data_IF_047016656738
#
_entry.id   IF_047016656738
#
_cell.length_a   1.000
_cell.length_b   1.000
_cell.length_c   1.000
_cell.angle_alpha   90.00
_cell.angle_beta   90.00
_cell.angle_gamma   90.00
#
_symmetry.space_group_name_H-M   'P 1'
#
loop_
_entity.id
_entity.type
_entity.pdbx_description
1 polymer ?
#
# COMPACT_ATOMS: atom_id res chain seq x y z
N UNK A 1 -19.40 21.97 4.25
CA UNK A 1 -18.29 21.11 5.08
C UNK A 1 -18.57 20.89 6.43
N UNK A 2 -18.82 19.72 6.87
CA UNK A 2 -18.48 19.95 8.35
C UNK A 2 -17.13 19.97 8.81
N UNK A 3 -16.91 19.92 10.21
CA UNK A 3 -15.70 20.05 10.87
C UNK A 3 -14.41 19.13 11.07
N UNK A 4 -15.16 17.93 10.86
CA UNK A 4 -14.38 16.69 11.31
C UNK A 4 -14.94 15.40 10.43
N UNK A 5 -13.66 14.67 10.19
CA UNK A 5 -13.85 13.60 9.94
C UNK A 5 -12.80 12.33 9.90
N UNK A 6 -13.61 11.53 10.19
CA UNK A 6 -12.43 9.92 10.86
C UNK A 6 -11.45 9.06 9.01
N UNK A 7 -10.58 8.67 9.74
CA UNK A 7 -10.15 8.06 8.90
C UNK A 7 -9.65 6.67 9.51
N UNK A 8 -9.78 5.42 9.06
CA UNK A 8 -9.51 4.37 9.24
C UNK A 8 -8.72 3.70 8.64
N UNK A 9 -7.41 3.20 8.94
CA UNK A 9 -6.63 1.93 7.89
C UNK A 9 -6.78 0.88 8.83
N UNK A 10 -7.06 0.18 8.07
CA UNK A 10 -7.49 -1.44 8.94
C UNK A 10 -6.66 -2.59 8.46
N UNK A 11 -5.63 -2.85 9.54
CA UNK A 11 -4.65 -3.77 9.45
C UNK A 11 -4.92 -5.75 10.07
N UNK A 12 -4.53 -6.27 9.80
CA UNK A 12 -4.90 -7.63 10.34
C UNK A 12 -4.28 -8.17 11.90
N UNK A 13 -4.03 -7.13 12.38
CA UNK A 13 -3.17 -7.51 14.00
C UNK A 13 -4.26 -6.08 14.54
N UNK A 14 -4.20 -4.66 13.99
CA UNK A 14 -4.63 -3.73 14.50
C UNK A 14 -5.00 -2.38 13.38
N UNK A 15 -5.87 -1.90 13.93
CA UNK A 15 -6.56 -0.92 12.88
C UNK A 15 -6.45 0.72 13.51
N UNK A 16 -5.64 1.37 12.53
CA UNK A 16 -5.41 2.42 12.92
C UNK A 16 -7.01 3.72 12.55
N UNK A 17 -6.96 4.78 13.58
CA UNK A 17 -7.89 5.35 13.82
C UNK A 17 -7.58 6.32 13.68
N UNK A 18 -8.00 7.67 12.95
CA UNK A 18 -7.59 9.35 13.04
C UNK A 18 -8.74 10.04 12.78
N UNK A 19 -8.64 11.18 14.11
CA UNK A 19 -9.61 12.01 13.70
C UNK A 19 -9.05 13.35 13.07
N UNK A 20 -10.03 14.09 11.98
CA UNK A 20 -9.16 15.17 11.42
C UNK A 20 -10.09 16.14 11.51
N UNK A 21 -9.50 17.25 11.07
CA UNK A 21 -10.11 18.25 10.68
C UNK A 21 -10.48 18.17 9.09
N UNK A 22 -11.61 18.76 8.22
CA UNK A 22 -11.99 18.24 7.09
C UNK A 22 -11.03 19.15 5.80
N UNK A 23 -9.97 19.81 6.41
CA UNK A 23 -8.90 20.48 5.44
C UNK A 23 -7.36 19.56 6.14
N UNK A 24 -7.53 18.19 6.26
CA UNK A 24 -6.49 17.50 6.51
C UNK A 24 -5.81 18.03 7.79
N UNK A 25 -5.83 18.04 8.83
CA UNK A 25 -5.10 18.62 9.69
C UNK A 25 -5.09 17.50 10.58
N UNK A 26 -4.35 16.65 10.87
CA UNK A 26 -4.41 15.42 12.24
C UNK A 26 -4.57 16.02 13.56
N UNK A 27 -5.68 15.31 14.32
CA UNK A 27 -5.87 15.74 15.51
C UNK A 27 -5.15 14.65 16.24
N UNK A 28 -5.78 13.49 16.70
CA UNK A 28 -5.55 12.78 17.21
C UNK A 28 -5.59 11.50 16.40
N UNK A 29 -4.41 10.76 16.59
CA UNK A 29 -4.50 9.42 15.78
C UNK A 29 -4.61 7.90 17.20
N UNK A 30 -5.04 6.95 17.63
CA UNK A 30 -5.23 5.94 17.89
C UNK A 30 -5.17 4.57 16.89
N UNK A 31 -5.05 3.82 18.13
CA UNK A 31 -5.09 1.96 17.76
C UNK A 31 -6.18 1.22 17.80
N UNK A 32 -6.88 0.74 17.69
CA UNK A 32 -8.02 -0.48 18.10
C UNK A 32 -7.49 -2.20 17.82
N UNK A 33 -7.25 -3.00 18.20
CA UNK A 33 -7.18 -4.41 18.20
C UNK A 33 -7.76 -4.64 17.01
N UNK A 34 -7.68 -5.56 16.10
CA UNK A 34 -8.41 -6.08 14.83
C UNK A 34 -8.78 -7.43 15.63
N UNK A 35 -10.02 -7.54 16.16
CA UNK A 35 -10.62 -8.88 16.40
C UNK A 35 -10.99 -10.16 14.89
N UNK A 36 -9.97 -10.89 15.34
CA UNK A 36 -9.77 -12.02 13.88
C UNK A 36 -10.89 -12.75 14.29
N UNK A 37 -10.69 -13.67 15.39
CA UNK A 37 -12.03 -14.33 15.77
C UNK A 37 -13.35 -14.42 15.30
N UNK A 38 -13.64 -15.48 15.22
CA UNK A 38 -14.89 -15.64 14.58
C UNK A 38 -15.55 -15.25 13.10
N UNK A 39 -14.31 -15.43 12.33
CA UNK A 39 -14.09 -14.93 10.92
C UNK A 39 -14.51 -13.41 11.22
N UNK A 40 -13.57 -12.28 12.18
CA UNK A 40 -13.86 -11.05 11.88
C UNK A 40 -15.01 -10.22 12.44
N UNK A 41 -16.22 -10.94 12.82
CA UNK A 41 -17.26 -10.59 12.92
C UNK A 41 -17.55 -9.24 13.95
N UNK A 42 -16.44 -8.79 14.74
CA UNK A 42 -16.85 -7.76 15.76
C UNK A 42 -15.92 -7.14 15.41
N UNK A 43 -15.11 -6.78 14.37
CA UNK A 43 -14.59 -5.80 13.76
C UNK A 43 -15.06 -4.49 13.48
N UNK A 44 -16.23 -4.76 12.89
CA UNK A 44 -17.03 -2.89 12.55
C UNK A 44 -17.20 -2.71 13.46
N UNK A 45 -18.01 -3.37 14.66
CA UNK A 45 -18.43 -2.91 16.06
C UNK A 45 -17.55 -2.59 16.71
N UNK A 46 -16.39 -3.14 17.43
CA UNK A 46 -15.22 -2.45 17.88
C UNK A 46 -14.75 -1.31 17.32
N UNK A 47 -14.99 -0.81 16.04
CA UNK A 47 -14.05 0.37 15.36
C UNK A 47 -15.54 1.28 15.51
N UNK A 48 -17.22 1.20 15.44
CA UNK A 48 -17.76 1.69 15.87
C UNK A 48 -17.77 2.05 17.23
N UNK A 49 -17.75 1.37 18.53
CA UNK A 49 -17.29 1.56 19.53
C UNK A 49 -16.31 2.74 19.91
N UNK A 50 -15.32 2.57 19.44
CA UNK A 50 -13.78 3.74 19.47
C UNK A 50 -14.42 4.53 18.71
N UNK A 51 -14.92 4.91 17.64
CA UNK A 51 -15.22 6.40 17.46
C UNK A 51 -16.14 7.13 18.25
N UNK A 52 -17.44 5.96 18.77
CA UNK A 52 -18.33 6.45 19.73
C UNK A 52 -18.10 7.11 20.86
N UNK A 53 -16.66 6.40 21.83
CA UNK A 53 -15.92 6.32 22.80
C UNK A 53 -15.14 8.06 22.76
N UNK A 54 -14.58 8.08 21.27
CA UNK A 54 -13.61 9.28 20.81
C UNK A 54 -14.46 10.21 20.83
N UNK A 55 -15.92 10.63 20.17
CA UNK A 55 -17.03 11.69 19.99
C UNK A 55 -17.41 11.96 21.43
N UNK A 56 -17.51 10.78 21.99
CA UNK A 56 -17.48 11.85 23.36
C UNK A 56 -16.73 12.34 24.44
N UNK A 57 -15.85 11.80 24.09
CA UNK A 57 -14.64 12.41 24.74
C UNK A 57 -14.20 13.58 24.44
N UNK A 58 -14.43 14.19 22.97
CA UNK A 58 -14.10 15.49 22.51
C UNK A 58 -15.51 16.18 22.60
N UNK A 59 -16.55 15.85 22.96
CA UNK A 59 -17.85 16.50 22.98
C UNK A 59 -17.74 17.00 20.98
N UNK A 60 -18.09 15.74 20.40
CA UNK A 60 -17.93 16.12 18.67
C UNK A 60 -19.42 15.33 19.13
N UNK A 61 -20.65 16.09 18.32
CA UNK A 61 -21.53 15.80 17.74
C UNK A 61 -21.42 14.93 16.26
N UNK A 62 -22.37 14.16 15.56
CA UNK A 62 -22.65 13.63 14.61
C UNK A 62 -22.73 14.73 13.24
N UNK A 63 -23.67 16.02 13.63
CA UNK A 63 -23.53 16.63 12.97
C UNK A 63 -22.60 17.62 13.03
N UNK A 64 -21.41 17.47 12.82
CA UNK A 64 -19.71 18.23 13.12
C UNK A 64 -19.19 17.33 12.52
N UNK A 65 -19.40 16.23 12.02
CA UNK A 65 -19.05 15.08 11.55
C UNK A 65 -18.54 14.61 10.34
N UNK A 66 -18.28 15.02 9.16
CA UNK A 66 -18.50 14.50 7.92
C UNK A 66 -18.68 12.98 6.99
N UNK A 67 -18.32 12.52 7.69
CA UNK A 67 -17.85 10.89 7.80
C UNK A 67 -16.80 10.08 7.84
N UNK A 68 -16.87 9.05 7.84
CA UNK A 68 -15.54 7.79 8.22
C UNK A 68 -15.20 7.36 6.78
N UNK A 69 -14.23 7.05 6.54
CA UNK A 69 -13.34 6.48 5.81
C UNK A 69 -12.58 5.58 6.08
N UNK A 70 -12.48 4.32 5.54
CA UNK A 70 -11.71 3.25 5.78
C UNK A 70 -11.01 2.74 4.32
N UNK A 71 -9.74 2.46 5.04
CA UNK A 71 -9.22 1.09 4.37
C UNK A 71 -9.21 -0.05 4.14
N UNK A 72 -9.48 -0.67 4.05
CA UNK A 72 -9.41 -1.80 3.73
C UNK A 72 -8.29 -3.19 3.00
N UNK A 73 -7.86 -4.51 3.21
CA UNK A 73 -7.49 -5.27 2.54
C UNK A 73 -8.29 -5.33 1.69
N UNK A 74 -7.51 -6.30 0.48
CA UNK A 74 -8.26 -6.44 -1.06
C UNK A 74 -9.05 -5.40 -1.68
N UNK A 75 -9.79 -6.06 -2.76
CA UNK A 75 -10.83 -5.38 -3.88
C UNK A 75 -11.75 -4.70 -2.85
N UNK A 76 -12.28 -3.41 -3.37
CA UNK A 76 -13.29 -3.07 -2.68
C UNK A 76 -14.09 -3.16 -4.01
N UNK A 77 -15.47 -2.47 -4.09
CA UNK A 77 -16.46 -2.70 -5.25
C UNK A 77 -16.92 -0.90 -4.98
N UNK A 78 -17.19 -0.33 -6.00
CA UNK A 78 -17.72 1.01 -5.73
C UNK A 78 -17.88 1.42 -4.48
N UNK A 79 -16.85 1.57 -3.75
CA UNK A 79 -16.16 2.27 -2.13
C UNK A 79 -17.11 1.99 -1.30
N UNK A 80 -17.84 0.50 -1.39
CA UNK A 80 -18.71 -0.19 -0.24
C UNK A 80 -18.76 -1.34 0.01
N UNK A 81 -18.19 -2.34 -0.99
CA UNK A 81 -18.42 -3.68 -0.76
C UNK A 81 -17.17 -4.18 -0.89
N UNK A 82 -16.60 -5.21 0.34
CA UNK A 82 -15.65 -5.97 -0.35
C UNK A 82 -16.06 -7.32 -0.85
N UNK A 83 -15.69 -7.55 -2.09
CA UNK A 83 -16.31 -8.97 -2.62
C UNK A 83 -15.32 -10.44 -2.69
N UNK A 84 -14.96 -10.11 -1.55
CA UNK A 84 -13.88 -11.46 -1.65
C UNK A 84 -13.50 -11.69 0.08
N UNK A 85 -13.19 -13.02 0.40
CA UNK A 85 -12.75 -13.41 2.01
C UNK A 85 -11.39 -13.05 1.83
N UNK A 86 -11.29 -11.91 2.62
CA UNK A 86 -10.07 -11.70 3.30
C UNK A 86 -9.15 -12.13 4.45
N UNK A 87 -8.41 -13.03 4.43
CA UNK A 87 -7.54 -14.32 4.79
C UNK A 87 -7.18 -13.44 6.54
N UNK A 88 -6.16 -12.64 5.69
CA UNK A 88 -5.69 -11.77 6.95
C UNK A 88 -6.59 -11.15 8.33
N UNK A 89 -7.92 -11.25 7.84
CA UNK A 89 -9.15 -10.67 8.87
C UNK A 89 -9.72 -12.01 9.45
N UNK A 90 -9.23 -12.82 9.24
CA UNK A 90 -9.58 -13.97 9.77
C UNK A 90 -10.56 -14.49 9.55
N UNK A 91 -10.60 -14.71 7.77
CA UNK A 91 -11.19 -15.03 6.80
C UNK A 91 -12.85 -14.39 6.65
N UNK A 92 -12.77 -13.13 7.01
CA UNK A 92 -13.38 -12.28 6.76
C UNK A 92 -14.46 -12.14 5.59
N UNK A 93 -15.27 -12.37 5.39
CA UNK A 93 -16.07 -12.64 4.17
C UNK A 93 -16.72 -11.08 3.13
N UNK A 94 -17.31 -11.63 2.16
CA UNK A 94 -17.98 -10.93 1.33
C UNK A 94 -18.73 -10.13 2.09
N UNK A 95 -19.13 -8.01 2.63
CA UNK A 95 -19.77 -7.75 2.88
C UNK A 95 -19.85 -6.13 2.37
N UNK A 96 -20.99 -5.38 2.70
CA UNK A 96 -21.25 -4.46 2.84
C UNK A 96 -20.67 -3.33 3.75
N UNK A 97 -19.82 -3.06 3.61
CA UNK A 97 -18.79 -2.68 4.92
C UNK A 97 -18.88 -0.85 5.64
N UNK A 98 -19.41 -0.37 4.26
CA UNK A 98 -20.25 0.89 4.21
C UNK A 98 -21.88 0.77 5.18
N UNK A 99 -22.48 -0.43 4.39
CA UNK A 99 -23.76 0.07 5.07
C UNK A 99 -23.89 -0.39 6.47
N UNK A 100 -22.77 -1.44 6.77
CA UNK A 100 -22.60 -2.02 8.09
C UNK A 100 -21.92 -1.04 8.89
N UNK A 101 -21.53 -0.42 8.77
CA UNK A 101 -20.30 0.37 9.66
C UNK A 101 -21.13 2.00 9.75
N UNK A 102 -22.16 1.93 8.75
CA UNK A 102 -22.81 3.54 9.03
C UNK A 102 -24.15 3.00 9.78
N UNK A 103 -24.69 1.87 9.71
CA UNK A 103 -25.57 1.48 10.52
C UNK A 103 -25.32 1.61 11.77
N UNK A 104 -23.88 1.43 11.70
CA UNK A 104 -23.48 0.94 13.69
C UNK A 104 -23.16 2.27 14.44
N UNK A 105 -23.16 3.50 13.33
CA UNK A 105 -22.42 4.61 13.33
C UNK A 105 -23.61 5.86 13.39
N UNK A 106 -25.24 5.40 13.54
CA UNK A 106 -26.23 6.10 13.59
C UNK A 106 -26.56 7.14 12.01
N UNK A 107 -26.07 6.48 11.00
CA UNK A 107 -26.36 6.43 9.73
C UNK A 107 -25.46 7.35 9.14
N UNK A 108 -23.95 7.54 10.18
CA UNK A 108 -22.68 8.75 9.53
C UNK A 108 -22.63 7.76 8.15
N UNK A 109 -22.33 8.89 6.85
CA UNK A 109 -21.63 8.91 5.82
C UNK A 109 -20.33 8.01 6.23
N UNK A 110 -20.48 6.55 5.34
CA UNK A 110 -19.37 6.09 5.25
C UNK A 110 -18.44 5.39 3.71
N UNK A 111 -17.53 5.58 3.15
CA UNK A 111 -16.64 5.19 2.26
C UNK A 111 -15.63 4.47 2.65
N UNK A 112 -15.37 3.17 2.05
CA UNK A 112 -14.75 2.63 1.61
C UNK A 112 -13.45 2.00 0.53
N UNK A 113 -12.36 1.56 0.87
CA UNK A 113 -10.93 1.84 -0.42
C UNK A 113 -10.47 0.46 0.50
N UNK A 114 -10.10 0.17 -0.84
CA UNK A 114 -8.64 -0.54 -0.84
C UNK A 114 -7.28 0.18 0.08
N UNK A 115 -6.83 -0.63 1.05
CA UNK A 115 -5.85 -0.02 2.03
C UNK A 115 -4.52 0.57 0.80
N UNK A 116 -4.15 -0.26 -0.09
CA UNK A 116 -2.96 0.39 -0.78
C UNK A 116 -3.58 1.85 -1.62
N UNK A 117 -4.87 1.75 -2.21
CA UNK A 117 -5.22 3.07 -3.57
C UNK A 117 -5.46 3.84 -1.96
N UNK A 118 -5.97 4.22 -0.84
CA UNK A 118 -6.20 4.71 0.43
C UNK A 118 -4.72 4.96 0.21
N UNK A 119 -4.21 4.74 0.69
CA UNK A 119 -2.20 5.32 1.20
C UNK A 119 -2.04 6.32 -0.20
N UNK A 120 -2.02 5.66 -1.43
CA UNK A 120 -1.92 6.39 -2.27
C UNK A 120 -2.42 7.90 -2.46
N UNK A 121 -4.25 8.01 -1.98
CA UNK A 121 -4.91 8.99 -1.84
C UNK A 121 -4.47 10.25 -1.10
N UNK A 122 -3.82 9.61 0.37
CA UNK A 122 -3.10 9.91 1.35
C UNK A 122 -1.82 11.03 0.38
N UNK A 123 -1.20 10.76 -0.02
CA UNK A 123 0.14 10.93 -0.28
C UNK A 123 0.16 11.73 -1.48
N UNK A 124 -0.97 12.26 -2.29
CA UNK A 124 -1.41 13.24 -3.62
C UNK A 124 -1.95 14.14 -2.31
N UNK A 125 -3.09 14.06 -1.56
CA UNK A 125 -3.49 14.78 -0.45
C UNK A 125 -2.72 15.85 0.21
N UNK A 126 -2.10 15.02 1.11
CA UNK A 126 -0.69 15.51 2.54
C UNK A 126 0.62 15.08 2.06
N UNK A 127 1.01 14.35 1.51
CA UNK A 127 2.64 13.50 0.95
C UNK A 127 3.28 14.48 0.52
N UNK A 128 4.05 13.26 -0.37
CA UNK A 128 5.04 13.59 -1.52
C UNK A 128 4.14 14.24 -2.78
N UNK A 129 3.45 13.29 -3.03
CA UNK A 129 2.95 13.92 -4.26
C UNK A 129 1.49 14.75 -3.93
N UNK A 130 1.79 15.30 -3.21
CA UNK A 130 0.77 16.66 -2.82
C UNK A 130 1.02 17.41 -4.17
N UNK A 131 -0.32 17.98 -5.15
CA UNK A 131 -0.30 19.29 -6.14
C UNK A 131 -0.67 18.10 -7.19
N UNK A 132 0.04 17.06 -7.54
CA UNK A 132 -0.44 15.84 -8.49
C UNK A 132 -1.75 15.79 -8.54
N UNK A 133 -2.35 15.47 -9.19
CA UNK A 133 -3.73 14.59 -10.27
C UNK A 133 -3.93 13.02 -10.44
N UNK A 134 -1.99 12.86 -10.96
CA UNK A 134 -2.35 11.36 -11.47
C UNK A 134 -1.20 11.17 -10.90
N UNK A 135 -0.95 9.65 -9.89
CA UNK A 135 -0.02 9.57 -9.12
C UNK A 135 0.08 7.93 -9.26
N UNK A 136 0.95 7.38 -9.05
CA UNK A 136 1.12 5.73 -8.85
C UNK A 136 1.91 5.20 -8.05
N UNK A 137 1.64 4.59 -6.89
CA UNK A 137 1.94 4.22 -5.16
C UNK A 137 2.01 2.92 -5.40
N UNK A 138 3.60 2.87 -5.32
CA UNK A 138 4.25 1.34 -5.17
C UNK A 138 4.30 1.01 -3.81
N UNK A 139 4.01 -0.11 -2.77
CA UNK A 139 4.57 -0.24 -1.41
C UNK A 139 5.31 -1.79 -1.25
N UNK A 140 6.06 -1.39 -0.99
CA UNK A 140 6.95 -3.08 -1.07
C UNK A 140 7.24 -2.94 0.05
N UNK A 141 6.10 -4.18 1.26
CA UNK A 141 6.30 -4.64 2.42
C UNK A 141 7.05 -5.93 2.19
N UNK A 142 6.01 -6.76 2.90
CA UNK A 142 5.74 -8.21 2.91
C UNK A 142 5.44 -9.03 1.36
N UNK A 143 4.21 -8.03 0.84
CA UNK A 143 4.44 -8.29 -0.63
C UNK A 143 4.64 -7.32 -1.11
N UNK A 144 3.87 -6.66 -2.66
CA UNK A 144 4.34 -5.57 -3.21
C UNK A 144 2.55 -4.97 -3.12
N UNK A 145 2.20 -4.45 -2.69
CA UNK A 145 0.88 -3.36 -3.38
C UNK A 145 1.13 -2.05 -3.88
N UNK A 146 -0.58 -1.87 -4.27
CA UNK A 146 -0.52 -0.28 -5.57
C UNK A 146 -2.12 0.16 -5.46
N UNK A 147 -1.44 1.83 -5.61
CA UNK A 147 -2.82 2.41 -5.81
C UNK A 147 -2.57 3.20 -7.16
N UNK A 148 -3.26 2.96 -7.73
CA UNK A 148 -3.15 4.35 -8.90
C UNK A 148 -4.50 5.13 -9.18
N UNK A 149 -3.94 6.60 -9.28
CA UNK A 149 -4.81 7.63 -9.27
C UNK A 149 -4.43 8.17 -10.65
N UNK A 150 -5.73 8.58 -11.40
CA UNK A 150 -5.81 9.23 -12.19
C UNK A 150 -7.19 10.16 -12.78
N UNK A 151 -6.29 11.54 -12.92
CA UNK A 151 -7.24 13.16 -12.64
C UNK A 151 -7.85 12.86 -11.36
N UNK A 152 -7.35 12.71 -10.04
CA UNK A 152 -7.38 12.45 -8.78
C UNK A 152 -8.53 12.05 -8.51
N UNK A 153 -8.58 10.67 -9.50
CA UNK A 153 -9.40 9.43 -8.75
C UNK A 153 -9.21 8.08 -8.97
N UNK A 154 -9.45 7.20 -7.50
CA UNK A 154 -8.75 6.20 -7.68
C UNK A 154 -9.48 4.85 -8.74
N UNK A 155 -8.44 4.18 -9.36
CA UNK A 155 -8.93 3.45 -10.39
C UNK A 155 -8.74 1.89 -9.22
N UNK A 156 -10.05 2.08 -9.01
CA UNK A 156 -10.79 0.55 -8.64
C UNK A 156 -10.77 -0.47 -9.35
N UNK A 157 -11.23 0.08 -10.79
CA UNK A 157 -11.16 -1.21 -12.10
C UNK A 157 -13.14 -1.71 -11.71
N UNK A 158 -13.58 -2.02 -12.94
CA UNK A 158 -14.77 -3.12 -13.02
C UNK A 158 -14.58 -4.00 -11.73
N UNK A 159 -13.74 -5.01 -11.35
CA UNK A 159 -13.91 -6.24 -10.44
C UNK A 159 -12.80 -5.92 -9.18
N UNK A 160 -12.90 -4.57 -9.08
CA UNK A 160 -12.21 -4.14 -7.94
C UNK A 160 -10.23 -4.52 -7.64
N UNK A 161 -9.97 -4.64 -9.33
CA UNK A 161 -8.64 -5.02 -9.26
C UNK A 161 -7.94 -3.85 -9.81
N UNK A 162 -8.01 -3.19 -9.75
CA UNK A 162 -6.89 -1.65 -10.21
C UNK A 162 -6.01 -1.11 -8.85
N UNK A 163 -5.17 -1.06 -9.37
CA UNK A 163 -4.17 -1.05 -8.20
C UNK A 163 -3.11 -2.60 -7.53
N UNK A 164 -3.73 -3.66 -8.48
CA UNK A 164 -3.26 -4.67 -8.43
C UNK A 164 -1.51 -5.21 -9.03
N UNK A 165 -0.80 -4.28 -8.65
CA UNK A 165 0.35 -4.01 -9.37
C UNK A 165 1.34 -5.20 -8.75
N UNK A 166 1.56 -5.65 -7.95
CA UNK A 166 2.02 -6.64 -7.67
C UNK A 166 1.87 -8.31 -8.35
N UNK A 167 1.10 -8.22 -8.62
CA UNK A 167 -0.07 -9.27 -9.32
C UNK A 167 0.55 -9.16 -11.29
N UNK A 168 1.30 -8.00 -11.30
CA UNK A 168 1.91 -8.35 -12.97
C UNK A 168 3.29 -9.14 -12.85
N UNK A 169 2.85 -9.74 -14.45
CA UNK A 169 3.60 -11.08 -14.49
C UNK A 169 4.93 -10.23 -15.06
N UNK A 170 6.29 -10.09 -14.38
CA UNK A 170 7.06 -9.88 -14.95
C UNK A 170 8.18 -10.71 -15.19
N UNK A 171 8.16 -11.97 -14.92
CA UNK A 171 8.79 -13.08 -15.42
C UNK A 171 8.16 -14.73 -15.73
N UNK A 172 7.88 -15.09 -17.32
CA UNK A 172 6.85 -15.63 -17.82
C UNK A 172 7.49 -16.98 -17.49
N UNK A 173 8.65 -17.37 -16.94
CA UNK A 173 9.88 -18.47 -17.29
C UNK A 173 9.42 -19.23 -15.58
N UNK A 174 9.18 -18.29 -14.63
CA UNK A 174 8.86 -18.64 -13.35
C UNK A 174 7.97 -19.90 -12.67
N UNK A 175 8.36 -21.00 -12.23
CA UNK A 175 8.15 -22.20 -11.81
C UNK A 175 7.52 -21.93 -10.45
N UNK A 176 7.74 -21.11 -9.82
CA UNK A 176 7.30 -20.86 -8.07
C UNK A 176 6.37 -20.24 -8.14
N UNK A 177 5.17 -20.84 -7.34
CA UNK A 177 3.73 -20.22 -7.51
C UNK A 177 3.83 -19.35 -6.38
N UNK A 178 2.96 -17.81 -6.84
CA UNK A 178 3.03 -16.28 -6.24
C UNK A 178 1.62 -16.80 -5.20
N UNK A 179 1.45 -15.91 -3.82
CA UNK A 179 0.31 -16.13 -2.95
C UNK A 179 -0.82 -16.26 -3.69
N UNK A 180 -0.96 -15.16 -4.97
CA UNK A 180 -2.01 -15.50 -5.84
C UNK A 180 -2.99 -16.52 -6.65
N UNK A 181 -1.33 -17.08 -6.74
CA UNK A 181 -1.69 -18.82 -7.63
C UNK A 181 -1.00 -18.71 -9.15
N UNK A 182 -1.00 -17.72 -9.20
CA UNK A 182 0.01 -17.54 -10.29
C UNK A 182 1.94 -17.17 -10.49
N UNK A 183 2.01 -17.40 -11.74
CA UNK A 183 3.60 -17.67 -11.64
C UNK A 183 4.55 -16.12 -11.94
N UNK A 184 5.36 -15.99 -11.52
CA UNK A 184 6.16 -14.70 -12.00
C UNK A 184 5.96 -13.03 -11.87
N UNK A 185 4.79 -13.21 -10.73
CA UNK A 185 4.73 -11.56 -10.39
C UNK A 185 5.72 -10.67 -9.73
N UNK A 186 5.49 -9.54 -9.94
CA UNK A 186 6.01 -8.59 -9.13
C UNK A 186 6.80 -9.09 -7.66
N UNK A 187 5.37 -9.43 -7.16
CA UNK A 187 5.63 -9.34 -5.78
C UNK A 187 6.64 -10.37 -5.33
N UNK A 188 7.00 -11.68 -6.47
CA UNK A 188 7.85 -12.44 -6.11
C UNK A 188 9.37 -12.28 -6.38
N UNK A 189 9.50 -10.47 -6.48
CA UNK A 189 10.58 -10.36 -6.89
C UNK A 189 10.99 -8.78 -5.95
N UNK A 190 10.24 -7.89 -5.85
CA UNK A 190 10.12 -6.94 -5.65
C UNK A 190 9.56 -6.21 -4.17
N UNK A 191 8.50 -7.71 -3.58
CA UNK A 191 8.69 -7.16 -2.14
C UNK A 191 9.97 -7.95 -1.22
N UNK A 192 9.91 -7.58 -0.10
CA UNK A 192 10.74 -7.26 0.74
C UNK A 192 10.99 -9.25 0.99
N UNK A 193 10.00 -10.11 0.73
CA UNK A 193 10.04 -11.45 1.12
C UNK A 193 10.54 -12.12 -0.24
N UNK A 194 10.40 -11.43 -1.68
CA UNK A 194 11.12 -11.41 -2.69
C UNK A 194 12.14 -11.60 -3.21
N UNK A 195 13.06 -10.26 -1.89
CA UNK A 195 14.37 -10.27 -2.31
C UNK A 195 14.69 -10.79 -1.18
N UNK A 196 14.42 -11.04 -0.29
CA UNK A 196 15.05 -12.65 0.48
C UNK A 196 15.17 -13.57 -0.20
N UNK A 197 14.21 -14.31 -1.23
CA UNK A 197 13.88 -15.95 -1.59
C UNK A 197 14.89 -15.27 -2.97
N UNK A 198 15.18 -14.26 -3.83
CA UNK A 198 16.26 -14.47 -4.38
C UNK A 198 17.78 -14.41 -4.05
N UNK A 199 17.82 -13.56 -2.88
CA UNK A 199 19.10 -13.72 -2.69
C UNK A 199 19.62 -15.19 -2.03
N UNK A 200 18.13 -15.59 -1.28
CA UNK A 200 18.91 -17.21 -0.99
C UNK A 200 19.19 -18.15 -2.53
N UNK A 201 18.42 -17.82 -3.36
CA UNK A 201 18.58 -18.68 -4.71
C UNK A 201 19.77 -18.30 -5.01
N UNK A 202 20.03 -16.78 -5.55
CA UNK A 202 21.32 -16.18 -6.15
C UNK A 202 22.85 -17.22 -4.89
N UNK A 203 22.91 -17.15 -3.85
CA UNK A 203 24.00 -17.89 -2.97
C UNK A 203 23.77 -19.10 -3.03
N UNK A 204 22.80 -19.88 -3.68
CA UNK A 204 22.53 -21.27 -4.03
C UNK A 204 23.38 -21.42 -5.27
N UNK A 205 23.22 -20.61 -6.58
CA UNK A 205 23.77 -20.59 -7.72
C UNK A 205 25.09 -20.13 -7.60
N UNK A 206 25.59 -18.99 -6.81
CA UNK A 206 27.20 -18.95 -6.57
C UNK A 206 27.93 -19.29 -5.21
N UNK A 207 27.89 -21.03 -4.99
CA UNK A 207 28.32 -21.12 -3.71
C UNK A 207 29.92 -21.58 -3.31
N UNK A 208 30.58 -21.28 -4.34
CA UNK A 208 32.17 -20.47 -4.02
C UNK A 208 32.56 -18.96 -4.06
N UNK A 209 31.61 -18.32 -4.52
CA UNK A 209 31.12 -16.60 -4.36
C UNK A 209 31.50 -16.36 -2.40
N UNK A 210 32.15 -15.66 -2.20
CA UNK A 210 32.24 -14.66 -0.75
C UNK A 210 30.82 -13.38 -0.67
N UNK A 211 29.93 -13.47 0.43
CA UNK A 211 29.03 -13.11 0.46
C UNK A 211 28.84 -12.81 2.25
N UNK A 212 28.57 -11.86 2.89
CA UNK A 212 28.40 -11.71 4.22
C UNK A 212 27.26 -12.70 5.21
N UNK A 213 26.25 -12.57 3.86
CA UNK A 213 24.45 -13.45 4.11
C UNK A 213 24.74 -14.60 4.54
N UNK A 214 25.74 -15.32 3.68
CA UNK A 214 25.86 -16.80 3.67
C UNK A 214 25.96 -17.52 4.61
N UNK A 215 24.82 -18.73 5.15
CA UNK A 215 25.04 -19.67 5.93
C UNK A 215 24.50 -18.25 7.88
N UNK A 216 23.69 -17.26 7.06
CA UNK A 216 22.98 -16.55 8.04
C UNK A 216 21.22 -16.24 7.55
N UNK A 217 20.42 -16.28 8.72
CA UNK A 217 19.31 -15.87 9.02
C UNK A 217 19.46 -14.35 8.49
N UNK A 218 18.62 -13.99 7.01
CA UNK A 218 18.41 -12.35 7.19
C UNK A 218 17.01 -12.33 6.47
N UNK A 219 16.97 -10.12 6.48
CA UNK A 219 15.92 -10.19 6.02
C UNK A 219 16.39 -9.16 4.49
N UNK A 220 15.53 -8.64 4.09
CA UNK A 220 15.72 -7.64 3.10
C UNK A 220 16.29 -6.76 3.13
N UNK A 221 16.50 -5.92 4.57
CA UNK A 221 17.16 -4.74 4.99
C UNK A 221 18.42 -5.23 4.95
N UNK A 222 18.82 -6.32 5.27
CA UNK A 222 20.26 -7.07 5.25
C UNK A 222 20.77 -6.86 4.16
N UNK A 223 20.11 -7.30 3.16
CA UNK A 223 21.00 -7.71 1.48
C UNK A 223 21.01 -6.10 0.86
N UNK A 224 20.01 -5.49 1.58
CA UNK A 224 20.56 -3.33 1.29
C UNK A 224 21.50 -3.50 1.63
N UNK A 225 21.55 -3.29 3.35
CA UNK A 225 23.26 -2.85 3.81
C UNK A 225 24.22 -3.67 3.48
N UNK A 226 24.11 -4.79 3.09
CA UNK A 226 25.41 -5.75 2.38
C UNK A 226 25.54 -4.97 0.92
N UNK A 227 24.91 -4.63 0.46
CA UNK A 227 25.07 -4.31 -1.15
C UNK A 227 25.84 -2.68 -0.94
N UNK A 228 25.36 -2.05 0.58
CA UNK A 228 25.43 -0.43 0.54
C UNK A 228 26.90 -0.97 1.20
N UNK A 229 27.64 -1.98 2.02
CA UNK A 229 28.84 -2.16 2.24
C UNK A 229 30.04 -2.76 1.25
N UNK A 230 29.60 -2.95 0.01
CA UNK A 230 30.00 -3.40 -1.02
C UNK A 230 30.18 -5.15 -1.66
N UNK A 231 29.39 -5.82 -0.75
CA UNK A 231 28.77 -7.22 -1.20
C UNK A 231 28.44 -7.44 -2.34
N UNK A 232 29.37 -8.36 -3.01
CA UNK A 232 29.19 -8.09 -4.79
C UNK A 232 27.75 -8.77 -4.89
N UNK A 233 27.20 -10.19 -4.68
CA UNK A 233 25.94 -10.60 -4.94
C UNK A 233 24.57 -9.78 -4.13
N UNK A 234 24.72 -9.46 -3.07
CA UNK A 234 23.72 -8.56 -2.54
C UNK A 234 23.54 -7.20 -4.07
N UNK A 235 24.63 -6.83 -3.89
CA UNK A 235 24.88 -5.50 -4.96
C UNK A 235 23.89 -6.04 -5.71
N UNK A 236 24.36 -7.51 -6.81
CA UNK A 236 23.48 -7.65 -8.17
C UNK A 236 22.10 -8.30 -7.90
N UNK A 237 21.89 -8.61 -6.37
CA UNK A 237 20.37 -9.33 -6.37
C UNK A 237 19.43 -7.65 -6.08
N UNK A 238 20.30 -6.10 -5.52
CA UNK A 238 19.31 -5.30 -5.72
C UNK A 238 19.51 -4.65 -6.90
N UNK A 239 20.26 -4.98 -8.06
CA UNK A 239 20.28 -4.43 -9.50
C UNK A 239 19.28 -4.75 -10.06
N UNK A 240 19.32 -6.98 -10.16
CA UNK A 240 18.02 -7.28 -10.81
C UNK A 240 16.49 -7.13 -9.66
N UNK A 241 16.39 -6.65 -8.59
CA UNK A 241 15.67 -6.63 -8.18
C UNK A 241 14.75 -5.43 -8.65
N UNK A 242 15.80 -3.84 -9.12
CA UNK A 242 15.49 -2.69 -9.37
C UNK A 242 15.29 -2.84 -10.87
N UNK A 243 16.29 -3.51 -11.88
CA UNK A 243 15.93 -3.89 -13.17
C UNK A 243 14.13 -4.24 -13.23
N UNK A 244 14.13 -5.03 -12.44
CA UNK A 244 12.40 -5.75 -13.03
C UNK A 244 11.64 -4.88 -12.06
N UNK A 245 12.07 -4.00 -11.16
CA UNK A 245 10.88 -3.08 -10.59
C UNK A 245 10.87 -1.66 -11.53
N UNK A 246 11.94 -1.31 -12.07
CA UNK A 246 11.91 -0.55 -13.41
C UNK A 246 11.46 -0.90 -14.83
N UNK A 247 11.17 -1.93 -14.99
CA UNK A 247 10.41 -2.70 -16.23
C UNK A 247 8.73 -2.52 -16.07
N UNK A 248 8.67 -2.78 -14.54
CA UNK A 248 6.96 -2.70 -14.45
C UNK A 248 6.70 -1.32 -14.08
N UNK A 249 7.31 -0.83 -14.13
CA UNK A 249 6.93 0.91 -13.30
C UNK A 249 6.89 1.62 -14.81
N UNK A 250 7.73 1.22 -15.90
CA UNK A 250 7.87 1.82 -17.30
C UNK A 250 6.59 1.33 -18.14
N UNK A 251 6.44 -0.44 -17.80
CA UNK A 251 5.09 -0.79 -18.01
C UNK A 251 3.35 -0.04 -17.77
N UNK A 252 3.53 0.85 -16.71
CA UNK A 252 2.76 1.60 -15.67
C UNK A 252 2.72 2.93 -16.33
N UNK A 253 3.93 3.42 -16.13
CA UNK A 253 3.86 5.02 -17.10
C UNK A 253 2.99 4.79 -18.61
N UNK A 254 3.30 3.98 -19.13
CA UNK A 254 2.87 3.54 -20.72
C UNK A 254 1.59 3.39 -20.59
N UNK A 255 0.82 3.17 -19.68
CA UNK A 255 -0.73 2.88 -19.80
C UNK A 255 -1.40 4.09 -18.71
N UNK A 256 -0.70 4.66 -17.98
CA UNK A 256 -1.75 5.55 -16.88
C UNK A 256 -0.80 7.07 -16.87
N UNK A 257 -0.04 7.28 -17.46
CA UNK A 257 0.95 8.69 -17.59
C UNK A 257 1.29 9.40 -16.61
N UNK A 258 1.85 8.93 -15.12
CA UNK A 258 1.63 9.55 -14.24
C UNK A 258 2.29 10.49 -14.27
N UNK A 259 1.97 12.00 -13.14
CA UNK A 259 3.00 12.72 -12.96
C UNK A 259 3.89 12.46 -11.79
N UNK A 260 3.89 11.37 -11.36
CA UNK A 260 4.85 10.63 -10.30
C UNK A 260 4.56 9.50 -9.98
N UNK A 261 5.56 8.49 -9.67
CA UNK A 261 5.43 7.57 -8.98
C UNK A 261 6.35 7.48 -7.64
N UNK A 262 5.32 7.29 -6.50
CA UNK A 262 5.72 7.00 -4.85
C UNK A 262 6.42 5.13 -4.76
N UNK A 263 7.14 5.18 -4.01
CA UNK A 263 7.59 4.00 -3.40
C UNK A 263 7.72 4.04 -1.84
N UNK A 264 6.35 3.21 -1.12
CA UNK A 264 6.53 3.22 0.36
C UNK A 264 6.52 2.03 0.97
N UNK A 265 6.85 1.55 2.08
CA UNK A 265 6.98 0.32 2.80
C UNK A 265 8.27 -0.14 3.04
N UNK A 266 8.39 -0.81 3.61
CA UNK A 266 9.76 -0.96 4.20
C UNK A 266 10.50 -0.83 3.56
N UNK A 267 10.60 -1.49 2.29
CA UNK A 267 12.13 -1.81 1.57
C UNK A 267 12.34 -0.37 1.36
N UNK A 268 11.00 0.75 0.95
CA UNK A 268 11.77 2.45 0.89
C UNK A 268 13.03 2.43 1.67
N UNK A 269 13.05 2.10 3.08
CA UNK A 269 13.87 2.88 3.50
C UNK A 269 15.44 2.46 3.34
N UNK A 270 15.75 1.70 2.23
CA UNK A 270 16.60 1.55 2.02
C UNK A 270 17.37 2.67 0.71
N UNK A 271 16.99 3.47 0.93
CA UNK A 271 17.12 4.99 0.40
C UNK A 271 17.95 5.12 -0.67
N UNK A 272 19.28 5.45 -1.14
CA UNK A 272 19.73 6.03 -2.54
C UNK A 272 20.32 4.04 -2.89
N UNK A 273 20.26 3.55 -2.18
CA UNK A 273 21.05 2.01 -2.76
C UNK A 273 19.64 1.51 -3.62
N UNK A 274 18.31 1.87 -3.54
CA UNK A 274 17.16 1.48 -4.30
C UNK A 274 16.79 2.40 -5.03
N UNK A 275 16.96 3.75 -4.71
CA UNK A 275 15.78 4.74 -5.99
C UNK A 275 17.22 5.11 -7.12
N UNK A 276 18.55 5.23 -6.32
CA UNK A 276 19.31 5.18 -8.18
C UNK A 276 19.49 4.22 -8.71
N UNK A 277 19.06 3.02 -8.45
CA UNK A 277 19.67 1.89 -9.73
C UNK A 277 18.02 1.84 -10.66
N UNK A 278 17.21 2.05 -9.15
CA UNK A 278 15.41 1.87 -9.57
C UNK A 278 15.48 3.59 -10.71
N UNK A 279 15.45 4.37 -10.80
CA UNK A 279 15.50 4.84 -11.89
C UNK A 279 16.54 5.33 -13.03
N UNK A 280 17.18 4.37 -13.09
CA UNK A 280 18.25 4.57 -13.90
C UNK A 280 17.22 3.44 -15.13
N UNK A 281 17.35 1.73 -14.08
CA UNK A 281 16.46 0.63 -14.94
C UNK A 281 14.70 1.29 -15.45
N UNK A 282 14.34 2.26 -14.75
CA UNK A 282 12.98 2.95 -15.49
C UNK A 282 13.60 3.37 -16.61
N UNK A 283 14.19 4.40 -16.63
CA UNK A 283 14.60 5.44 -17.99
C UNK A 283 15.15 4.22 -19.21
N UNK A 284 15.62 3.07 -18.67
CA UNK A 284 16.17 2.33 -20.17
C UNK A 284 14.40 1.90 -20.48
N UNK A 285 13.70 1.49 -19.93
CA UNK A 285 12.43 0.81 -20.23
C UNK A 285 11.51 1.76 -20.68
N UNK A 286 11.66 2.87 -19.67
CA UNK A 286 10.11 4.24 -20.22
C UNK A 286 10.04 4.47 -21.79
N UNK A 287 9.03 4.62 -21.86
CA UNK A 287 8.53 5.08 -23.55
C UNK A 287 8.82 6.83 -23.29
N UNK A 288 9.46 7.60 -24.15
CA UNK A 288 10.22 8.24 -24.43
C UNK A 288 9.67 9.84 -23.37
N UNK A 289 8.12 9.96 -23.70
CA UNK A 289 7.89 11.07 -23.33
C UNK A 289 7.57 10.59 -21.30
N UNK A 290 7.74 9.50 -21.16
CA UNK A 290 7.70 9.31 -19.85
C UNK A 290 8.77 8.84 -18.80
N UNK A 291 10.31 9.10 -19.86
CA UNK A 291 11.32 8.69 -19.20
C UNK A 291 11.87 9.44 -17.94
N UNK A 292 11.06 10.62 -18.04
CA UNK A 292 11.73 11.80 -16.68
C UNK A 292 10.61 12.18 -15.75
N UNK A 293 9.46 11.17 -15.82
CA UNK A 293 8.11 11.02 -14.25
C UNK A 293 9.37 10.56 -13.77
N UNK A 294 9.26 11.43 -12.42
CA UNK A 294 9.97 11.52 -11.19
C UNK A 294 9.50 9.80 -10.48
N UNK A 295 10.02 9.37 -9.01
CA UNK A 295 10.02 8.30 -8.76
C UNK A 295 10.83 9.04 -7.46
N UNK A 296 9.79 9.16 -6.16
CA UNK A 296 10.11 9.52 -4.90
C UNK A 296 9.76 8.72 -3.48
N UNK A 297 10.20 8.82 -2.71
CA UNK A 297 9.80 7.93 -1.85
C UNK A 297 8.47 8.35 -1.20
N UNK A 298 7.79 7.68 -0.61
CA UNK A 298 6.21 8.09 -0.01
C UNK A 298 6.78 8.61 1.46
N UNK A 299 6.06 9.80 2.00
CA UNK A 299 6.30 10.57 3.05
C UNK A 299 5.59 10.23 4.73
N UNK A 300 4.04 10.32 4.38
CA UNK A 300 3.36 9.85 5.32
C UNK A 300 3.58 8.67 5.55
N UNK A 301 4.28 7.52 5.16
CA UNK A 301 4.64 6.20 6.03
C UNK A 301 3.27 5.60 6.52
N UNK A 302 3.59 5.17 7.55
CA UNK A 302 2.44 4.24 8.18
C UNK A 302 1.00 5.06 9.06
N UNK A 303 1.23 6.34 8.41
CA UNK A 303 0.09 7.41 8.38
C UNK A 303 -0.79 7.50 6.57
N UNK A 304 0.07 7.14 5.69
CA UNK A 304 -0.94 7.47 4.63
C UNK A 304 -2.27 6.84 4.48
N UNK A 305 -2.64 5.48 5.17
CA UNK A 305 -4.04 4.85 5.28
C UNK A 305 -4.94 5.55 6.07
N UNK A 306 -4.94 6.09 6.99
CA UNK A 306 -5.42 7.60 8.00
C UNK A 306 -6.05 8.28 6.95
N UNK A 307 -4.98 9.11 5.92
CA UNK A 307 -5.23 10.81 5.64
C UNK A 307 -6.09 9.93 4.21
N UNK A 308 -5.44 8.92 3.60
CA UNK A 308 -6.40 8.96 2.27
C UNK A 308 -7.39 8.24 2.16
N UNK A 309 -8.09 7.84 3.66
CA UNK A 309 -9.18 7.18 4.47
C UNK A 309 -9.92 8.52 4.14
N UNK A 310 -9.53 9.59 4.98
CA UNK A 310 -10.12 11.01 4.94
C UNK A 310 -10.62 11.73 4.14
N UNK A 311 -9.51 11.48 2.95
CA UNK A 311 -9.64 11.98 1.69
C UNK A 311 -10.97 11.52 0.71
N UNK A 312 -10.95 9.97 0.95
CA UNK A 312 -12.19 9.34 0.11
C UNK A 312 -13.50 10.32 0.48
N UNK A 313 -13.57 10.71 2.58
CA UNK A 313 -14.41 11.14 2.60
C UNK A 313 -14.81 12.59 2.22
N UNK A 314 -13.98 13.29 2.43
CA UNK A 314 -14.03 14.65 2.36
C UNK A 314 -13.64 15.11 0.68
N UNK A 315 -13.61 14.41 -0.20
CA UNK A 315 -13.82 14.46 -1.30
C UNK A 315 -12.68 15.82 -2.07
N UNK A 316 -12.99 15.81 -3.08
CA UNK A 316 -12.33 16.94 -4.16
C UNK A 316 -12.13 18.32 -3.47
#
# INVERSE_FOLDING_TARGET
MKEYAFGIDLGGTTAKVGLFTTSGALLEKWEVPTDTSNAGEHILENLADAIHAKMAEKEITSEQVEGVGIGVPGPVLDSRVVPIICANLGGWGERNVSAQLSGLLDGMKVLVGNDANVAALGEIWMGTAKGCRSAVMVTLGTGVGGGVIVNGKVIDGAHGAGGEIGNITVNRHETATCGCGKHGCLEQYSSATGVVRCMKKLLDENPDADCVLRGKDFEAKDVFDAARSGDALAAREVDEMTDTLGMALASIASTTDPEMFLIGGGVARAGDVLFDPLVEHFKTYAFKSCRETPIKAASLGNDAGIYGAVRLIVGE
#
